data_IF_290669181704
#
_entry.id   IF_290669181704
#
_cell.length_a   1.000
_cell.length_b   1.000
_cell.length_c   1.000
_cell.angle_alpha   90.00
_cell.angle_beta   90.00
_cell.angle_gamma   90.00
#
_symmetry.space_group_name_H-M   'P 1'
#
loop_
_entity.id
_entity.type
_entity.pdbx_description
1 polymer ?
#
# COMPACT_ATOMS: atom_id res chain seq x y z
N UNK A 1 -24.99 66.87 -38.13
CA UNK A 1 -23.42 67.02 -37.92
C UNK A 1 -22.48 66.37 -37.15
N UNK A 2 -21.54 65.71 -37.04
CA UNK A 2 -20.28 65.45 -36.74
C UNK A 2 -20.46 65.43 -34.98
N UNK A 3 -20.19 64.50 -34.57
CA UNK A 3 -19.05 63.33 -34.39
C UNK A 3 -19.28 62.29 -33.71
N UNK A 4 -19.09 61.41 -33.67
CA UNK A 4 -18.11 60.09 -32.35
C UNK A 4 -17.56 60.45 -31.50
N UNK A 5 -17.65 59.79 -30.13
CA UNK A 5 -16.97 59.33 -29.09
C UNK A 5 -17.55 57.91 -28.51
N UNK A 6 -16.77 57.28 -29.45
CA UNK A 6 -15.42 56.10 -29.42
C UNK A 6 -15.74 54.68 -28.22
N UNK A 7 -15.56 53.65 -29.09
CA UNK A 7 -15.65 52.56 -28.88
C UNK A 7 -14.70 52.27 -27.77
N UNK A 8 -14.87 51.20 -26.80
CA UNK A 8 -14.12 50.35 -25.64
C UNK A 8 -14.70 49.25 -25.35
N UNK A 9 -15.01 48.61 -26.18
CA UNK A 9 -15.27 47.19 -25.88
C UNK A 9 -14.02 46.28 -26.31
N UNK A 10 -12.97 45.77 -25.41
CA UNK A 10 -12.27 45.11 -25.66
C UNK A 10 -11.51 44.57 -24.19
N UNK A 11 -11.49 43.31 -24.45
CA UNK A 11 -11.05 42.07 -23.60
C UNK A 11 -10.39 43.08 -22.04
N UNK A 12 -11.41 42.05 -21.19
CA UNK A 12 -11.02 41.77 -19.72
C UNK A 12 -11.31 39.82 -20.18
N UNK A 13 -10.46 39.42 -20.95
CA UNK A 13 -10.41 37.93 -20.61
C UNK A 13 -10.00 37.32 -19.61
N UNK A 14 -10.94 36.51 -18.94
CA UNK A 14 -10.60 35.85 -17.87
C UNK A 14 -9.51 34.88 -17.91
N UNK A 15 -8.44 35.07 -16.74
CA UNK A 15 -7.29 34.40 -16.58
C UNK A 15 -7.81 33.73 -15.85
N UNK A 16 -8.45 32.15 -16.24
CA UNK A 16 -8.77 30.68 -15.84
C UNK A 16 -7.72 30.29 -16.85
N UNK A 17 -6.85 29.80 -16.09
CA UNK A 17 -5.65 28.72 -16.71
C UNK A 17 -4.46 28.77 -15.87
N UNK A 18 -4.33 27.53 -15.07
CA UNK A 18 -4.95 26.15 -14.53
C UNK A 18 -4.52 25.58 -13.66
N UNK A 19 -5.15 24.70 -12.62
CA UNK A 19 -5.09 24.02 -11.64
C UNK A 19 -4.19 23.25 -12.44
N UNK A 20 -2.58 22.77 -12.15
CA UNK A 20 -2.08 22.01 -12.49
C UNK A 20 -2.66 20.65 -12.39
N UNK A 21 -2.95 19.77 -13.71
CA UNK A 21 -3.16 18.64 -13.62
C UNK A 21 -2.27 17.52 -12.73
N UNK A 22 -2.81 17.31 -11.56
CA UNK A 22 -2.21 16.56 -10.45
C UNK A 22 -1.87 15.45 -11.39
N UNK A 23 -1.44 14.50 -11.42
CA UNK A 23 -1.49 13.03 -11.48
C UNK A 23 -2.31 12.18 -11.57
N UNK A 24 -3.32 11.93 -11.87
CA UNK A 24 -4.48 11.47 -11.86
C UNK A 24 -4.01 10.14 -11.62
N UNK A 25 -4.10 8.98 -10.50
CA UNK A 25 -3.70 7.53 -10.52
C UNK A 25 -3.99 7.07 -11.13
N UNK A 26 -2.72 6.40 -12.14
CA UNK A 26 -2.94 5.90 -13.34
C UNK A 26 -3.66 4.48 -13.11
N UNK A 27 -4.84 4.42 -14.18
CA UNK A 27 -5.46 3.06 -14.28
C UNK A 27 -4.13 1.91 -13.86
N UNK A 28 -4.99 0.81 -13.78
CA UNK A 28 -4.45 -0.41 -13.53
C UNK A 28 -4.46 -1.20 -14.82
N UNK A 29 -3.03 -1.76 -15.23
CA UNK A 29 -2.61 -2.15 -16.53
C UNK A 29 -3.84 -3.50 -16.39
N UNK A 30 -4.34 -3.51 -17.89
CA UNK A 30 -5.28 -4.70 -17.98
C UNK A 30 -4.73 -5.76 -17.59
N UNK A 31 -5.41 -6.80 -17.09
CA UNK A 31 -5.13 -8.09 -16.37
C UNK A 31 -4.24 -8.30 -15.71
N UNK A 32 -4.18 -6.99 -14.58
CA UNK A 32 -3.33 -6.56 -13.45
C UNK A 32 -4.16 -6.26 -12.41
N UNK A 33 -3.53 -6.37 -11.17
CA UNK A 33 -3.82 -6.42 -9.89
C UNK A 33 -2.73 -5.00 -9.38
N UNK A 34 -3.25 -3.86 -8.74
CA UNK A 34 -2.65 -3.23 -8.09
C UNK A 34 -2.43 -3.50 -6.34
N UNK A 35 -1.48 -3.74 -5.98
CA UNK A 35 -0.99 -4.02 -4.45
C UNK A 35 -1.12 -3.05 -3.71
N UNK A 36 -1.26 -2.02 -2.35
CA UNK A 36 -0.75 -1.13 -2.22
C UNK A 36 -0.20 -1.39 -0.53
N UNK A 37 0.99 -0.77 -0.14
CA UNK A 37 1.42 -1.23 1.40
C UNK A 37 0.94 -0.18 2.04
N UNK A 38 0.68 -0.85 3.37
CA UNK A 38 0.59 0.42 4.29
C UNK A 38 1.36 0.62 5.23
N UNK A 39 1.49 2.06 5.30
CA UNK A 39 2.63 2.94 6.20
C UNK A 39 1.81 3.75 7.20
N UNK A 40 2.06 3.28 8.50
CA UNK A 40 1.46 4.49 9.26
C UNK A 40 2.77 4.55 10.36
N UNK A 41 2.80 5.90 10.50
CA UNK A 41 3.86 6.73 11.41
C UNK A 41 3.43 7.84 12.14
N UNK A 42 3.35 7.63 13.58
CA UNK A 42 2.86 8.05 14.47
C UNK A 42 4.08 8.54 15.16
N UNK A 43 4.04 9.74 15.97
CA UNK A 43 5.01 10.16 17.04
C UNK A 43 5.86 8.94 17.66
N UNK A 44 5.34 8.01 18.09
CA UNK A 44 5.88 7.02 19.22
C UNK A 44 5.58 6.03 18.34
N UNK A 45 5.26 5.51 17.15
CA UNK A 45 5.16 4.08 16.63
C UNK A 45 5.52 4.30 15.16
N UNK A 46 6.13 3.57 14.52
CA UNK A 46 6.12 3.34 12.94
C UNK A 46 5.77 1.82 12.64
N UNK A 47 4.71 1.82 12.04
CA UNK A 47 3.71 0.67 11.46
C UNK A 47 4.34 0.89 10.06
N UNK A 48 4.33 -0.73 9.30
CA UNK A 48 4.47 -0.95 7.98
C UNK A 48 3.78 -2.59 8.04
N UNK A 49 2.72 -2.31 6.63
CA UNK A 49 2.48 -3.89 6.44
C UNK A 49 2.85 -3.92 4.64
N UNK A 50 3.68 -4.64 4.43
CA UNK A 50 3.87 -4.80 2.93
C UNK A 50 4.25 -6.37 2.43
N UNK A 51 4.20 -6.56 1.31
CA UNK A 51 4.95 -7.24 0.51
C UNK A 51 6.22 -7.54 0.91
N UNK A 52 6.47 -8.61 1.41
CA UNK A 52 8.29 -9.08 1.91
C UNK A 52 8.72 -9.90 0.17
N UNK A 53 8.12 -10.37 -0.58
CA UNK A 53 8.56 -10.79 -1.66
C UNK A 53 8.32 -10.26 -3.39
N UNK A 54 9.75 -9.94 -3.81
CA UNK A 54 9.29 -10.27 -5.02
C UNK A 54 10.05 -10.80 -6.38
N UNK A 55 9.72 -11.03 -7.34
CA UNK A 55 10.16 -12.16 -8.05
C UNK A 55 10.73 -13.80 -7.40
N UNK A 56 10.02 -13.60 -6.53
CA UNK A 56 10.28 -14.64 -5.49
C UNK A 56 11.58 -14.59 -4.67
N UNK A 57 11.82 -13.69 -4.20
CA UNK A 57 13.22 -13.17 -3.23
C UNK A 57 12.89 -11.99 -2.46
N UNK A 58 13.57 -12.37 -1.43
CA UNK A 58 13.25 -11.34 -0.25
C UNK A 58 13.59 -9.78 -0.59
N UNK A 59 12.88 -8.94 0.02
CA UNK A 59 13.02 -7.55 -0.35
C UNK A 59 12.99 -6.55 0.75
N UNK A 60 13.37 -5.49 1.17
CA UNK A 60 13.61 -5.01 2.49
C UNK A 60 12.32 -3.98 2.26
N UNK A 61 11.99 -3.70 0.91
CA UNK A 61 10.78 -2.35 0.89
C UNK A 61 10.40 -2.47 0.15
N UNK A 62 8.70 -2.32 0.07
CA UNK A 62 8.15 -2.09 -1.27
C UNK A 62 7.67 -0.77 -1.72
N UNK A 63 7.02 -0.36 -2.55
CA UNK A 63 6.35 0.60 -3.47
C UNK A 63 5.21 -0.14 -3.96
N UNK A 64 3.85 0.46 -4.11
CA UNK A 64 3.19 -0.13 -4.53
C UNK A 64 3.75 -0.74 -6.37
N UNK A 65 2.97 -2.00 -6.42
CA UNK A 65 3.21 -3.00 -7.29
C UNK A 65 2.43 -3.35 -8.11
N UNK A 66 2.60 -3.68 -9.73
CA UNK A 66 1.15 -4.25 -10.16
C UNK A 66 2.00 -5.62 -10.43
N UNK A 67 1.03 -6.86 -10.45
CA UNK A 67 0.83 -8.02 -10.24
C UNK A 67 -0.36 -8.22 -11.60
N UNK A 68 -0.03 -9.63 -12.62
CA UNK A 68 -0.81 -10.03 -13.01
C UNK A 68 -2.46 -10.93 -12.22
N UNK A 69 -3.39 -10.28 -12.75
CA UNK A 69 -4.70 -10.72 -11.58
C UNK A 69 -4.92 -12.72 -11.68
N UNK A 70 -5.42 -12.77 -10.72
CA UNK A 70 -6.34 -14.39 -10.01
C UNK A 70 -5.85 -14.65 -9.28
N UNK A 71 -4.71 -15.93 -8.80
CA UNK A 71 -4.52 -16.77 -7.86
C UNK A 71 -3.61 -16.43 -7.64
N UNK A 72 -3.32 -16.05 -6.26
CA UNK A 72 -2.26 -15.74 -5.63
C UNK A 72 -1.73 -16.22 -4.47
N UNK A 73 -0.10 -16.76 -4.22
CA UNK A 73 0.45 -17.13 -2.71
C UNK A 73 1.22 -15.94 -2.45
N UNK A 74 0.76 -15.13 -1.77
CA UNK A 74 1.55 -13.65 -1.00
C UNK A 74 1.92 -13.54 0.53
N UNK A 75 3.29 -13.51 0.49
CA UNK A 75 3.51 -13.78 1.71
C UNK A 75 3.76 -11.86 2.42
N UNK A 76 3.16 -11.13 3.44
CA UNK A 76 2.78 -10.19 3.95
C UNK A 76 3.54 -9.96 5.27
N UNK A 77 4.48 -8.97 4.90
CA UNK A 77 5.07 -8.33 6.67
C UNK A 77 5.04 -7.90 6.66
N UNK A 78 4.27 -7.50 8.31
CA UNK A 78 4.37 -6.55 9.68
C UNK A 78 5.45 -5.86 9.99
N UNK A 79 5.93 -4.84 10.36
CA UNK A 79 6.87 -4.81 11.40
C UNK A 79 6.40 -3.18 11.89
N UNK A 80 7.06 -3.17 13.61
CA UNK A 80 6.10 -2.28 14.03
C UNK A 80 7.20 -2.04 15.28
N UNK A 81 7.91 -0.49 14.94
CA UNK A 81 8.62 0.11 15.80
C UNK A 81 8.01 1.00 16.99
N UNK A 82 8.59 1.09 17.99
CA UNK A 82 8.78 2.07 19.04
C UNK A 82 9.24 3.18 18.53
N UNK A 83 9.53 4.07 18.45
CA UNK A 83 9.93 5.56 17.88
C UNK A 83 10.75 6.04 19.20
N UNK A 84 10.25 6.37 20.45
CA UNK A 84 10.50 6.91 21.75
C UNK A 84 11.38 6.16 22.23
N UNK A 85 11.24 4.54 22.68
CA UNK A 85 12.26 3.64 23.59
C UNK A 85 13.37 3.28 22.58
N UNK A 86 13.72 3.78 21.52
CA UNK A 86 14.54 2.88 20.42
C UNK A 86 14.90 1.40 20.63
N UNK A 87 13.39 0.45 20.66
CA UNK A 87 13.63 -0.52 20.65
C UNK A 87 13.46 -1.27 19.20
N UNK A 88 14.36 -2.38 19.15
CA UNK A 88 14.88 -3.47 17.75
C UNK A 88 13.76 -3.72 16.77
N UNK A 89 12.20 -2.81 17.08
CA UNK A 89 11.40 -3.28 16.24
C UNK A 89 10.69 -4.82 16.54
N UNK A 90 9.68 -5.24 16.10
CA UNK A 90 8.89 -6.32 16.00
C UNK A 90 8.71 -6.60 14.58
N UNK A 91 8.47 -7.98 14.73
CA UNK A 91 7.72 -8.40 12.88
C UNK A 91 7.10 -9.62 13.52
N UNK A 92 5.91 -9.41 12.29
CA UNK A 92 5.21 -10.62 12.27
C UNK A 92 5.19 -11.17 10.43
N UNK A 93 4.97 -12.09 10.01
CA UNK A 93 4.62 -12.52 8.41
C UNK A 93 3.13 -13.52 8.48
N UNK A 94 2.56 -12.64 7.19
CA UNK A 94 1.42 -14.00 7.30
C UNK A 94 1.68 -14.00 5.84
N UNK A 95 0.56 -15.35 5.68
CA UNK A 95 0.41 -15.92 4.24
C UNK A 95 -1.23 -15.75 4.12
N UNK A 96 -1.11 -15.24 2.74
CA UNK A 96 -2.50 -14.89 1.91
C UNK A 96 -2.72 -15.84 0.62
N UNK A 97 -3.62 -17.16 0.61
CA UNK A 97 -4.01 -17.62 -0.84
C UNK A 97 -5.06 -16.80 -0.94
N UNK A 98 -5.03 -16.01 -2.33
CA UNK A 98 -6.24 -15.16 -2.51
C UNK A 98 -6.37 -15.33 -3.87
N UNK A 99 -8.04 -15.41 -4.42
CA UNK A 99 -7.79 -14.83 -6.18
C UNK A 99 -8.36 -12.96 -6.21
N UNK A 100 -7.25 -12.63 -7.05
CA UNK A 100 -7.42 -10.99 -6.80
C UNK A 100 -8.03 -10.84 -8.19
N UNK A 101 -8.99 -10.43 -8.94
CA UNK A 101 -9.91 -10.15 -10.56
C UNK A 101 -8.88 -8.42 -10.62
N UNK A 102 -8.37 -8.84 -11.85
CA UNK A 102 -7.96 -7.68 -12.56
C UNK A 102 -8.61 -6.80 -12.50
N UNK A 103 -8.24 -5.73 -12.72
CA UNK A 103 -8.46 -3.99 -13.21
C UNK A 103 -8.46 -3.08 -11.33
N UNK A 104 -8.35 -3.79 -10.32
CA UNK A 104 -8.54 -3.91 -9.10
C UNK A 104 -7.35 -3.52 -8.12
N UNK A 105 -7.78 -2.49 -7.37
CA UNK A 105 -6.32 -1.86 -6.54
C UNK A 105 -6.53 -2.38 -4.90
N UNK A 106 -5.42 -2.99 -4.29
CA UNK A 106 -6.16 -3.94 -3.24
C UNK A 106 -5.14 -2.81 -1.70
N UNK A 107 -5.38 -3.04 -0.76
CA UNK A 107 -4.43 -2.03 0.20
C UNK A 107 -4.41 -3.85 1.23
N UNK A 108 -3.37 -3.95 1.60
CA UNK A 108 -2.87 -4.55 2.54
C UNK A 108 -3.13 -3.90 4.04
N UNK A 109 -3.80 -4.59 4.36
CA UNK A 109 -4.60 -3.49 6.24
C UNK A 109 -4.04 -4.65 7.33
N UNK A 110 -4.32 -3.94 8.74
CA UNK A 110 -4.09 -4.56 9.59
C UNK A 110 -4.53 -3.75 10.94
N UNK A 111 -4.65 -4.26 11.99
CA UNK A 111 -5.22 -3.60 13.29
C UNK A 111 -4.25 -4.25 14.44
N UNK A 112 -3.39 -3.33 15.18
CA UNK A 112 -2.98 -4.09 16.50
C UNK A 112 -4.34 -4.40 16.97
N UNK A 113 -4.18 -5.79 18.05
CA UNK A 113 -5.21 -5.97 18.76
C UNK A 113 -4.82 -5.84 20.74
N UNK A 114 -3.40 -5.82 20.58
CA UNK A 114 -2.77 -5.59 22.02
C UNK A 114 -1.84 -4.49 22.10
N UNK A 115 -1.17 -4.26 22.98
CA UNK A 115 -0.27 -3.57 23.22
C UNK A 115 0.89 -3.64 22.87
N UNK A 116 1.24 -3.85 21.27
CA UNK A 116 2.31 -4.28 20.44
C UNK A 116 2.69 -5.78 20.89
N UNK A 117 1.59 -6.72 21.61
CA UNK A 117 2.09 -8.06 21.27
C UNK A 117 1.43 -9.24 20.02
N UNK A 118 0.01 -8.60 19.69
CA UNK A 118 -0.46 -9.14 18.24
C UNK A 118 -1.15 -8.00 17.64
N UNK A 119 -1.67 -8.63 16.45
CA UNK A 119 -1.99 -8.14 15.20
C UNK A 119 -3.17 -8.66 14.22
N UNK A 120 -3.72 -8.66 13.58
CA UNK A 120 -5.00 -8.61 12.91
C UNK A 120 -3.99 -8.24 11.53
N UNK A 121 -4.48 -8.97 10.62
CA UNK A 121 -3.73 -8.40 9.20
C UNK A 121 -4.52 -9.33 8.11
N UNK A 122 -5.31 -8.51 6.85
CA UNK A 122 -6.28 -8.97 6.02
C UNK A 122 -5.66 -7.87 4.63
N UNK A 123 -6.06 -8.05 3.82
CA UNK A 123 -6.50 -7.61 2.11
C UNK A 123 -7.86 -6.88 2.30
N UNK A 124 -8.28 -5.53 1.56
CA UNK A 124 -8.97 -4.80 1.51
C UNK A 124 -8.67 -4.68 -0.16
N UNK A 125 -10.15 -4.56 -0.94
CA UNK A 125 -10.27 -3.83 -1.97
C UNK A 125 -10.32 -2.55 -1.79
N UNK A 126 -9.61 -1.45 -2.07
CA UNK A 126 -9.14 0.17 -1.76
C UNK A 126 -10.27 1.56 -1.93
N UNK A 127 -11.37 0.17 -3.13
CA UNK A 127 -12.30 1.65 -3.89
C UNK A 127 -13.25 1.20 -2.52
N UNK A 128 -13.87 0.45 -2.46
CA UNK A 128 -14.85 0.16 -1.29
C UNK A 128 -14.51 -0.43 -0.11
N UNK A 129 -13.40 -0.66 0.47
CA UNK A 129 -13.19 -1.17 1.42
C UNK A 129 -13.93 -2.43 2.15
N UNK A 130 -14.11 -3.45 0.98
CA UNK A 130 -14.43 -4.55 1.02
C UNK A 130 -13.26 -5.58 1.34
N UNK A 131 -13.52 -6.73 2.54
CA UNK A 131 -12.21 -7.19 3.16
C UNK A 131 -12.65 -8.62 1.97
N UNK A 132 -11.14 -8.78 1.50
CA UNK A 132 -11.49 -9.89 0.01
C UNK A 132 -10.33 -10.44 0.55
N UNK A 133 -10.11 -11.11 2.01
CA UNK A 133 -9.08 -12.18 2.13
C UNK A 133 -9.80 -12.47 3.94
N UNK A 134 -9.62 -13.83 4.45
CA UNK A 134 -9.25 -14.04 5.84
C UNK A 134 -8.90 -13.43 6.61
N UNK A 135 -9.16 -12.38 7.93
CA UNK A 135 -8.57 -11.76 8.70
C UNK A 135 -7.47 -12.75 9.58
N UNK A 136 -6.16 -12.76 9.46
CA UNK A 136 -4.80 -13.52 10.29
C UNK A 136 -4.75 -12.81 11.69
N UNK A 137 -5.16 -13.21 12.57
CA UNK A 137 -4.36 -12.81 13.94
C UNK A 137 -2.77 -13.71 13.66
N UNK A 138 -2.14 -12.72 14.26
CA UNK A 138 -0.46 -13.01 14.35
C UNK A 138 0.29 -12.29 15.94
N UNK A 139 1.33 -13.17 16.22
CA UNK A 139 2.07 -12.32 17.26
C UNK A 139 2.97 -11.87 16.78
N UNK A 140 3.88 -10.93 17.06
CA UNK A 140 4.86 -9.97 16.61
C UNK A 140 5.75 -10.60 17.52
N UNK A 141 7.08 -10.84 17.23
CA UNK A 141 7.87 -11.65 17.43
C UNK A 141 9.42 -10.81 17.19
N UNK A 142 10.48 -10.62 17.82
CA UNK A 142 11.87 -10.11 17.70
C UNK A 142 12.40 -10.28 16.59
N UNK A 143 13.02 -9.55 15.45
CA UNK A 143 13.68 -9.82 14.04
C UNK A 143 14.62 -10.78 14.02
N UNK A 144 15.33 -10.42 15.13
CA UNK A 144 16.95 -11.23 15.14
C UNK A 144 16.57 -12.60 15.56
N UNK A 145 15.41 -12.71 16.02
CA UNK A 145 15.01 -14.63 16.50
C UNK A 145 14.73 -15.46 15.14
N UNK A 146 14.17 -14.45 13.96
CA UNK A 146 14.06 -15.17 12.72
C UNK A 146 15.01 -15.07 11.66
N UNK A 147 15.02 -16.57 11.33
CA UNK A 147 16.75 -16.99 10.73
C UNK A 147 15.84 -16.56 8.72
N UNK A 148 17.16 -15.86 8.22
CA UNK A 148 17.49 -15.68 6.68
C UNK A 148 16.69 -16.57 5.90
N UNK A 149 16.90 -17.67 6.45
CA UNK A 149 16.56 -18.69 5.68
C UNK A 149 15.19 -19.28 5.72
N UNK A 150 14.36 -18.56 6.63
CA UNK A 150 12.96 -18.92 6.42
C UNK A 150 12.01 -17.86 5.56
N UNK A 151 12.96 -16.63 5.41
CA UNK A 151 12.26 -15.68 4.86
C UNK A 151 12.86 -16.11 3.28
N UNK A 152 13.57 -16.66 2.81
CA UNK A 152 14.32 -17.24 1.40
C UNK A 152 13.10 -18.18 0.50
N UNK A 153 12.78 -19.18 2.09
CA UNK A 153 11.89 -20.26 1.44
C UNK A 153 10.22 -19.89 1.56
N UNK A 154 10.06 -18.88 2.38
CA UNK A 154 8.59 -17.95 2.02
C UNK A 154 8.41 -17.53 0.85
N UNK A 155 9.88 -16.52 0.45
CA UNK A 155 9.53 -15.70 -1.14
C UNK A 155 9.63 -17.08 -1.91
N UNK A 156 10.54 -18.09 -1.61
CA UNK A 156 10.50 -19.05 -3.10
C UNK A 156 9.26 -19.28 -3.17
N UNK A 157 8.16 -19.48 -2.19
CA UNK A 157 6.99 -20.15 -2.49
C UNK A 157 5.65 -19.24 -2.59
N UNK A 158 5.85 -18.10 -2.84
CA UNK A 158 5.54 -16.79 -3.09
C UNK A 158 5.14 -16.66 -4.85
N UNK A 159 4.05 -16.18 -5.02
CA UNK A 159 3.65 -15.77 -6.60
C UNK A 159 3.90 -14.92 -7.45
N UNK A 160 4.76 -13.57 -5.82
CA UNK A 160 4.89 -12.80 -6.84
C UNK A 160 6.62 -12.34 -6.09
#
# INVERSE_FOLDING_TARGET
MKSRLLCVLSALTLTVSGCSLLPIETDVKEGFVRIKNQYDNTPNRNESIFLFCHNQRVIEHQTNREYPAGQHNLWVMVNVADTVHNSAGREAVVNFNVDLPAGKKYILNGQMLDQNAEMAVWIEDFDNAEVVSPIVKTSLKNPSLVPYQLRKKQCESSSV
#
